data_IF_564325157467
#
_entry.id   IF_564325157467
#
_cell.length_a   1.000
_cell.length_b   1.000
_cell.length_c   1.000
_cell.angle_alpha   90.00
_cell.angle_beta   90.00
_cell.angle_gamma   90.00
#
_symmetry.space_group_name_H-M   'P 1'
#
loop_
_entity.id
_entity.type
_entity.pdbx_description
1 polymer ?
#
# COMPACT_ATOMS: atom_id res chain seq x y z
N UNK A 1 -1.57 -29.68 -8.44
CA UNK A 1 -1.37 -27.97 -8.49
C UNK A 1 -0.11 -28.05 -9.09
N UNK A 2 -0.42 -27.41 -10.48
CA UNK A 2 0.83 -27.37 -11.53
C UNK A 2 1.48 -26.17 -10.75
N UNK A 3 2.87 -26.11 -11.18
CA UNK A 3 4.12 -25.32 -11.00
C UNK A 3 4.12 -24.17 -11.15
N UNK A 4 3.18 -23.72 -12.29
CA UNK A 4 2.56 -22.63 -12.91
C UNK A 4 1.94 -21.59 -12.09
N UNK A 5 1.23 -22.65 -10.98
CA UNK A 5 0.62 -21.78 -9.86
C UNK A 5 1.25 -21.08 -8.86
N UNK A 6 2.41 -21.69 -8.42
CA UNK A 6 3.51 -21.62 -7.75
C UNK A 6 4.15 -20.44 -8.25
N UNK A 7 4.49 -19.97 -9.20
CA UNK A 7 5.14 -19.02 -10.07
C UNK A 7 4.67 -18.26 -10.26
N UNK A 8 3.25 -18.04 -10.16
CA UNK A 8 2.25 -17.04 -10.33
C UNK A 8 2.57 -16.21 -8.94
N UNK A 9 2.23 -16.80 -7.97
CA UNK A 9 2.36 -16.69 -6.66
C UNK A 9 3.01 -15.94 -6.22
N UNK A 10 4.21 -16.52 -6.53
CA UNK A 10 5.89 -15.85 -6.49
C UNK A 10 6.12 -14.70 -7.04
N UNK A 11 5.74 -14.68 -8.41
CA UNK A 11 5.88 -13.35 -9.10
C UNK A 11 4.98 -12.20 -8.56
N UNK A 12 3.98 -12.79 -8.19
CA UNK A 12 2.86 -11.71 -7.32
C UNK A 12 3.44 -11.16 -6.37
N UNK A 13 4.12 -12.03 -5.12
CA UNK A 13 4.62 -11.40 -4.01
C UNK A 13 5.82 -10.65 -4.40
N UNK A 14 6.84 -10.92 -5.38
CA UNK A 14 7.96 -9.72 -4.93
C UNK A 14 7.48 -8.84 -6.15
N UNK A 15 6.61 -8.40 -7.00
CA UNK A 15 5.80 -7.26 -7.25
C UNK A 15 5.55 -6.77 -6.39
N UNK A 16 4.84 -7.23 -5.64
CA UNK A 16 4.14 -6.91 -4.43
C UNK A 16 5.27 -5.87 -3.35
N UNK A 17 6.50 -6.43 -2.72
CA UNK A 17 7.31 -6.30 -2.18
C UNK A 17 8.21 -5.18 -2.84
N UNK A 18 8.68 -5.27 -4.37
CA UNK A 18 8.58 -4.14 -5.14
C UNK A 18 7.86 -3.00 -4.80
N UNK A 19 6.58 -2.63 -5.45
CA UNK A 19 5.92 -1.73 -4.88
C UNK A 19 6.07 -1.54 -3.38
N UNK A 20 5.67 -1.96 -2.40
CA UNK A 20 6.16 -1.76 -1.13
C UNK A 20 7.42 -0.91 -1.13
N UNK A 21 8.74 -1.61 -1.85
CA UNK A 21 9.67 -0.79 -1.00
C UNK A 21 9.94 0.59 -2.23
N UNK A 22 9.15 0.99 -3.03
CA UNK A 22 9.07 1.66 -3.72
C UNK A 22 8.26 3.01 -2.86
N UNK A 23 7.01 2.54 -2.79
CA UNK A 23 6.34 3.04 -2.00
C UNK A 23 6.90 3.66 -0.71
N UNK A 24 7.32 3.16 0.09
CA UNK A 24 8.20 3.67 1.72
C UNK A 24 9.32 4.35 1.00
N UNK A 25 10.23 4.39 0.00
CA UNK A 25 11.07 5.29 -0.72
C UNK A 25 10.32 6.41 -1.10
N UNK A 26 9.15 6.63 -1.49
CA UNK A 26 8.66 7.91 -2.33
C UNK A 26 8.50 8.58 -0.56
N UNK A 27 7.61 7.97 0.17
CA UNK A 27 6.91 8.36 1.18
C UNK A 27 7.98 8.89 2.19
N UNK A 28 9.04 8.27 2.57
CA UNK A 28 10.30 8.54 3.39
C UNK A 28 10.99 9.86 2.61
N UNK A 29 11.08 10.19 1.45
CA UNK A 29 11.69 11.52 0.10
C UNK A 29 10.94 12.42 0.93
N UNK A 30 9.34 11.95 0.53
CA UNK A 30 8.46 13.78 0.49
C UNK A 30 8.63 13.71 2.27
N UNK A 31 8.49 12.96 3.02
CA UNK A 31 8.52 13.55 4.66
C UNK A 31 9.55 14.22 4.84
N UNK A 32 10.99 14.10 4.17
CA UNK A 32 12.26 14.39 4.44
C UNK A 32 12.06 15.86 3.92
N UNK A 33 11.33 16.02 2.49
CA UNK A 33 10.75 17.60 2.01
C UNK A 33 10.19 18.36 2.45
N UNK A 34 9.09 17.55 3.16
CA UNK A 34 8.04 18.82 3.90
C UNK A 34 7.54 18.25 5.49
N UNK A 35 8.64 17.97 6.63
CA UNK A 35 8.39 17.93 7.51
C UNK A 35 7.38 18.21 8.22
N UNK A 36 6.93 19.62 8.09
CA UNK A 36 5.84 20.38 8.96
C UNK A 36 4.19 19.93 8.25
N UNK A 37 4.24 19.27 6.75
CA UNK A 37 3.01 19.14 6.46
C UNK A 37 3.34 17.34 6.50
N UNK A 38 4.13 16.70 6.95
CA UNK A 38 4.31 15.35 6.84
C UNK A 38 2.82 14.16 7.26
N UNK A 39 2.56 14.64 8.43
CA UNK A 39 1.32 13.94 8.79
C UNK A 39 0.23 13.84 7.98
N UNK A 40 -0.16 15.71 7.66
CA UNK A 40 -1.12 15.74 6.72
C UNK A 40 -0.93 15.15 5.18
N UNK A 41 0.05 14.90 4.71
CA UNK A 41 0.60 14.22 3.51
C UNK A 41 -0.04 12.53 3.33
N UNK A 42 0.87 12.13 4.81
CA UNK A 42 -0.05 10.51 5.16
C UNK A 42 -1.36 10.37 5.61
N UNK A 43 -2.60 11.17 5.96
CA UNK A 43 -3.58 11.12 5.93
C UNK A 43 -4.20 10.82 4.99
N UNK A 44 -3.80 12.15 3.81
CA UNK A 44 -4.33 12.00 2.53
C UNK A 44 -3.78 11.01 1.60
N UNK A 45 -2.83 10.40 1.78
CA UNK A 45 -2.25 9.27 0.99
C UNK A 45 -2.92 8.05 1.63
N UNK A 46 -3.49 7.93 2.88
CA UNK A 46 -4.77 6.97 3.01
C UNK A 46 -5.46 7.09 3.02
N UNK A 47 -6.24 7.98 2.74
CA UNK A 47 -7.94 7.99 1.46
C UNK A 47 -7.70 7.71 0.66
N UNK A 48 -6.61 8.49 -0.47
CA UNK A 48 -5.96 8.25 -1.76
C UNK A 48 -6.17 7.12 -1.92
N UNK A 49 -5.41 5.71 -1.41
CA UNK A 49 -5.19 4.56 -1.54
C UNK A 49 -6.36 3.89 -1.30
N UNK A 50 -6.95 3.72 -0.28
CA UNK A 50 -8.36 3.40 0.48
C UNK A 50 -9.40 3.64 -0.56
N UNK A 51 -9.58 5.13 -1.47
CA UNK A 51 -10.30 5.38 -2.49
C UNK A 51 -10.39 4.46 -4.00
N UNK A 52 -8.66 4.40 -4.04
CA UNK A 52 -8.39 3.81 -4.93
C UNK A 52 -8.58 1.92 -5.15
N UNK A 53 -8.35 1.54 -4.14
CA UNK A 53 -8.73 0.36 -3.40
C UNK A 53 -10.35 0.06 -3.85
N UNK A 54 -11.07 0.92 -3.73
CA UNK A 54 -12.72 1.05 -3.53
C UNK A 54 -12.92 1.32 -5.59
N UNK A 55 -11.84 1.75 -5.96
CA UNK A 55 -12.55 1.66 -7.78
C UNK A 55 -12.14 1.07 -8.01
N UNK A 56 -10.91 0.13 -7.75
CA UNK A 56 -10.35 -1.35 -8.33
C UNK A 56 -11.52 -1.64 -8.02
N UNK A 57 -11.89 -2.42 -6.72
CA UNK A 57 -12.79 -3.80 -6.78
C UNK A 57 -14.38 -2.82 -7.26
N UNK A 58 -14.63 -2.03 -7.55
CA UNK A 58 -15.88 -2.07 -8.41
C UNK A 58 -15.44 -2.25 -9.51
N UNK A 59 -14.55 -1.96 -10.51
CA UNK A 59 -14.10 -2.79 -12.15
C UNK A 59 -13.73 -3.70 -11.84
N UNK A 60 -13.30 -4.36 -10.59
CA UNK A 60 -12.61 -5.63 -10.48
C UNK A 60 -13.18 -6.73 -9.44
N UNK A 61 -14.70 -7.24 -9.50
CA UNK A 61 -15.26 -8.09 -8.66
C UNK A 61 -14.73 -8.79 -8.48
N UNK A 62 -13.94 -9.49 -9.30
CA UNK A 62 -13.35 -11.04 -9.48
C UNK A 62 -12.44 -10.37 -8.34
N UNK A 63 -11.61 -9.61 -8.23
CA UNK A 63 -10.40 -9.13 -7.41
C UNK A 63 -10.79 -9.27 -6.09
N UNK A 64 -11.71 -8.11 -5.77
CA UNK A 64 -12.39 -7.96 -4.69
C UNK A 64 -12.81 -9.57 -3.86
N UNK A 65 -13.20 -10.46 -4.57
CA UNK A 65 -14.21 -12.11 -3.68
C UNK A 65 -12.65 -12.46 -3.86
N UNK A 66 -11.08 -12.39 -4.25
CA UNK A 66 -10.52 -12.78 -4.38
C UNK A 66 -9.26 -12.47 -3.16
N UNK A 67 -9.59 -11.27 -2.42
CA UNK A 67 -9.11 -10.59 -1.36
C UNK A 67 -7.96 -10.20 -1.96
N UNK A 68 -7.60 -9.87 -2.96
CA UNK A 68 -6.28 -9.13 -3.25
C UNK A 68 -6.37 -7.69 -3.62
N UNK A 69 -7.53 -7.02 -3.69
CA UNK A 69 -7.45 -5.27 -3.33
C UNK A 69 -7.35 -4.93 -1.74
N UNK A 70 -8.09 -5.87 -1.20
CA UNK A 70 -8.04 -5.75 0.01
C UNK A 70 -6.82 -5.91 0.91
N UNK A 71 -5.98 -6.77 0.31
CA UNK A 71 -4.86 -7.87 0.99
C UNK A 71 -3.67 -6.17 0.62
N UNK A 72 -3.74 -5.39 -0.70
CA UNK A 72 -2.79 -4.89 -1.30
C UNK A 72 -2.73 -3.39 -0.38
N UNK A 73 -4.08 -3.04 0.08
CA UNK A 73 -4.66 -1.48 0.23
C UNK A 73 -4.30 -2.05 1.69
N UNK A 74 -4.44 -3.11 2.70
CA UNK A 74 -3.73 -3.08 4.49
C UNK A 74 -2.47 -3.41 4.12
N UNK A 75 -1.60 -3.94 3.46
CA UNK A 75 0.18 -3.86 3.32
C UNK A 75 0.13 -2.42 2.95
N UNK A 76 -0.18 -1.48 2.21
CA UNK A 76 0.25 0.17 1.94
C UNK A 76 -0.18 0.60 3.12
N UNK A 77 -1.39 0.45 3.60
CA UNK A 77 -1.70 1.19 5.14
C UNK A 77 -1.34 1.48 6.12
N UNK A 78 -0.40 -0.03 6.38
CA UNK A 78 0.31 -0.44 7.31
C UNK A 78 1.92 0.29 7.31
N UNK A 79 2.34 0.65 6.10
CA UNK A 79 3.83 1.46 5.88
C UNK A 79 3.26 2.91 6.35
N UNK A 80 2.05 2.93 5.54
CA UNK A 80 1.32 4.58 5.97
C UNK A 80 1.68 5.27 7.28
N UNK A 81 0.87 3.66 8.70
CA UNK A 81 1.12 3.77 9.70
C UNK A 81 2.37 3.79 10.44
N UNK A 82 3.13 2.93 9.74
CA UNK A 82 4.37 2.78 10.10
C UNK A 82 5.28 3.81 10.45
N UNK A 83 5.19 4.39 8.89
CA UNK A 83 6.04 5.45 8.73
C UNK A 83 5.52 7.12 9.93
N UNK A 84 3.99 6.81 10.29
CA UNK A 84 3.37 8.43 10.95
C UNK A 84 3.98 7.87 12.43
N UNK A 85 4.53 6.54 12.64
CA UNK A 85 4.67 6.04 13.93
C UNK A 85 6.21 6.76 14.22
N UNK A 86 7.17 6.78 13.10
CA UNK A 86 8.43 6.92 13.24
C UNK A 86 8.92 8.68 12.92
N UNK A 87 7.77 8.80 12.15
CA UNK A 87 8.03 10.56 12.32
C UNK A 87 7.40 11.55 12.20
N UNK A 88 6.59 10.87 13.72
CA UNK A 88 6.08 11.64 15.22
C UNK A 88 4.59 11.44 15.24
N UNK A 89 4.37 10.31 15.69
CA UNK A 89 3.51 9.88 16.90
C UNK A 89 1.89 10.01 17.22
N UNK A 90 1.14 9.06 16.74
CA UNK A 90 -0.50 9.21 17.58
C UNK A 90 -0.50 7.79 18.09
N UNK A 91 -0.96 7.46 19.24
CA UNK A 91 -2.25 6.90 19.77
C UNK A 91 -2.85 7.02 20.20
#
# INVERSE_FOLDING_TARGET
MSADIIADAAEAEIAFDFLNAVFQSVAAVMLDAMPAEGRDILQMLDREISTAARQIEQVRPDWARKGVVRGAEGRVCAILEALSREHGSIA
#
